data_IF_460649513823
#
_entry.id   IF_460649513823
#
_cell.length_a   1.000
_cell.length_b   1.000
_cell.length_c   1.000
_cell.angle_alpha   90.00
_cell.angle_beta   90.00
_cell.angle_gamma   90.00
#
_symmetry.space_group_name_H-M   'P 1'
#
loop_
_entity.id
_entity.type
_entity.pdbx_description
1 polymer ?
#
# COMPACT_ATOMS: atom_id res chain seq x y z
N UNK A 1 -22.33 33.84 14.34
CA UNK A 1 -22.37 33.16 12.93
C UNK A 1 -21.20 32.47 12.36
N UNK A 2 -20.80 31.32 12.39
CA UNK A 2 -19.66 30.65 12.00
C UNK A 2 -19.10 31.12 10.60
N UNK A 3 -17.96 31.06 9.92
CA UNK A 3 -17.84 31.38 8.76
C UNK A 3 -17.83 30.36 7.55
N UNK A 4 -19.11 31.30 6.95
CA UNK A 4 -19.59 30.45 5.23
C UNK A 4 -18.87 30.53 3.90
N UNK A 5 -18.61 29.84 3.35
CA UNK A 5 -18.09 29.65 2.41
C UNK A 5 -18.70 29.17 0.92
N UNK A 6 -19.09 29.80 -0.03
CA UNK A 6 -19.89 29.77 -1.26
C UNK A 6 -21.51 29.55 -0.52
N UNK A 7 -21.88 30.69 0.35
CA UNK A 7 -23.01 30.28 1.11
C UNK A 7 -23.68 28.66 0.92
N UNK A 8 -22.58 27.93 1.30
CA UNK A 8 -23.21 26.50 1.57
C UNK A 8 -22.41 25.91 2.99
N UNK A 9 -21.12 26.13 2.70
CA UNK A 9 -19.99 25.20 3.97
C UNK A 9 -20.00 26.23 4.85
N UNK A 10 -20.53 25.59 5.91
CA UNK A 10 -20.21 26.83 7.54
C UNK A 10 -19.21 25.85 8.26
N UNK A 11 -18.08 26.67 8.69
CA UNK A 11 -16.88 26.23 9.07
C UNK A 11 -17.94 25.65 10.90
N UNK A 12 -17.39 24.23 11.18
CA UNK A 12 -17.21 23.53 12.22
C UNK A 12 -16.06 24.04 13.27
N UNK A 13 -15.06 23.90 12.55
CA UNK A 13 -13.37 23.62 13.58
C UNK A 13 -12.69 23.76 12.35
N UNK A 14 -11.08 24.15 12.61
CA UNK A 14 -10.17 24.51 11.87
C UNK A 14 -9.42 22.55 12.07
N UNK A 15 -9.07 21.93 11.67
CA UNK A 15 -8.29 20.82 11.15
C UNK A 15 -6.79 20.66 11.44
N UNK A 16 -6.61 21.89 10.91
CA UNK A 16 -4.89 22.42 10.67
C UNK A 16 -4.54 23.34 9.83
N UNK A 17 -3.24 23.95 9.64
CA UNK A 17 -3.13 24.68 8.46
C UNK A 17 -1.45 24.04 8.12
N UNK A 18 -1.47 23.68 6.61
CA UNK A 18 -0.11 23.16 5.97
C UNK A 18 0.34 24.59 5.35
N UNK A 19 1.77 24.35 4.56
CA UNK A 19 1.96 25.50 4.09
C UNK A 19 1.27 26.00 3.05
N UNK A 20 0.47 25.46 2.33
CA UNK A 20 -0.08 25.78 0.91
C UNK A 20 -1.96 26.34 1.52
N UNK A 21 -2.18 25.21 2.04
CA UNK A 21 -4.04 25.19 2.17
C UNK A 21 -4.45 25.19 3.96
N UNK A 22 -5.25 25.75 4.06
CA UNK A 22 -5.74 25.97 5.51
C UNK A 22 -7.37 25.32 5.02
N UNK A 23 -7.07 24.13 6.69
CA UNK A 23 -7.89 22.82 6.42
C UNK A 23 -9.43 23.12 7.64
N UNK A 24 -10.59 22.88 6.94
CA UNK A 24 -11.59 22.93 8.20
C UNK A 24 -12.53 21.98 7.98
N UNK A 25 -13.37 21.17 9.38
CA UNK A 25 -14.41 20.87 9.23
C UNK A 25 -15.76 21.23 9.06
N UNK A 26 -16.02 21.04 8.24
CA UNK A 26 -17.81 21.77 7.67
C UNK A 26 -18.82 20.83 8.12
N UNK A 27 -19.95 21.49 7.71
CA UNK A 27 -21.54 21.50 7.04
C UNK A 27 -21.86 21.41 6.04
N UNK A 28 -22.54 20.64 5.52
CA UNK A 28 -23.45 21.35 4.43
C UNK A 28 -25.04 22.07 4.95
N UNK A 29 -25.10 23.29 4.69
CA UNK A 29 -26.20 24.32 5.63
C UNK A 29 -27.35 23.98 3.80
N UNK A 30 -27.41 23.65 2.89
CA UNK A 30 -28.21 22.75 2.02
C UNK A 30 -28.71 21.45 1.96
N UNK A 31 -27.86 20.72 3.11
CA UNK A 31 -28.34 19.47 3.05
C UNK A 31 -29.01 19.08 4.20
N UNK A 32 -29.65 17.83 4.13
CA UNK A 32 -30.57 17.51 5.73
C UNK A 32 -29.26 16.44 6.50
N UNK A 33 -28.94 16.80 7.55
CA UNK A 33 -28.20 15.98 8.63
C UNK A 33 -27.27 16.76 8.92
N UNK A 34 -26.71 15.98 9.94
CA UNK A 34 -25.10 16.84 10.37
C UNK A 34 -23.78 16.14 9.74
N UNK A 35 -23.81 15.64 8.19
CA UNK A 35 -22.56 15.34 7.89
C UNK A 35 -21.82 16.15 7.78
N UNK A 36 -20.40 15.64 8.13
CA UNK A 36 -19.16 16.42 8.40
C UNK A 36 -18.37 16.69 6.79
N UNK A 37 -17.85 17.29 6.11
CA UNK A 37 -16.86 17.33 5.18
C UNK A 37 -15.68 17.81 5.73
N UNK A 38 -14.57 17.97 5.08
CA UNK A 38 -13.56 18.91 4.81
C UNK A 38 -13.73 19.67 4.01
N UNK A 39 -12.71 21.56 4.56
CA UNK A 39 -12.98 22.01 3.27
C UNK A 39 -11.15 22.54 3.33
N UNK A 40 -10.49 22.00 2.00
CA UNK A 40 -8.98 22.91 1.85
C UNK A 40 -9.16 24.47 1.21
N UNK A 41 -8.94 25.29 1.88
CA UNK A 41 -8.89 26.75 1.84
C UNK A 41 -7.70 26.95 1.07
N UNK A 42 -7.29 27.21 -0.23
CA UNK A 42 -6.35 27.63 -0.72
C UNK A 42 -5.42 29.13 0.10
N UNK A 43 -4.47 29.17 0.18
CA UNK A 43 -4.01 30.35 0.86
C UNK A 43 -2.81 31.07 -0.15
N UNK A 44 -2.43 30.54 -1.11
CA UNK A 44 -1.51 31.27 -2.25
C UNK A 44 -2.73 31.41 -4.14
N UNK A 45 -2.66 32.46 -3.99
CA UNK A 45 -3.48 32.53 -5.22
C UNK A 45 -2.61 32.85 -6.73
N UNK A 46 -1.68 32.91 -6.28
CA UNK A 46 -0.69 31.96 -7.72
C UNK A 46 -0.60 31.15 -7.81
N UNK A 47 -1.27 30.50 -7.54
CA UNK A 47 -1.55 28.97 -7.63
C UNK A 47 -3.12 28.38 -7.64
N UNK A 48 -3.88 29.23 -8.35
CA UNK A 48 -5.33 29.04 -8.17
C UNK A 48 -4.96 28.03 -9.83
N UNK A 49 -4.68 27.96 -10.82
CA UNK A 49 -4.83 27.27 -12.09
C UNK A 49 -3.89 26.45 -11.58
N UNK A 50 -3.16 25.81 -11.27
CA UNK A 50 -2.20 24.77 -10.93
C UNK A 50 -3.60 23.83 -9.79
N UNK A 51 -3.80 24.64 -9.03
CA UNK A 51 -5.05 23.82 -7.50
C UNK A 51 -6.16 23.75 -8.64
N UNK A 52 -6.51 24.29 -9.46
CA UNK A 52 -7.76 24.05 -10.64
C UNK A 52 -7.54 22.78 -11.38
N UNK A 53 -6.15 22.69 -12.37
CA UNK A 53 -5.97 21.61 -12.51
C UNK A 53 -5.91 20.51 -12.36
N UNK A 54 -5.52 20.49 -11.11
CA UNK A 54 -5.82 19.15 -10.12
C UNK A 54 -6.93 18.81 -9.59
N UNK A 55 -7.88 19.79 -9.20
CA UNK A 55 -9.61 19.22 -9.49
C UNK A 55 -9.92 18.67 -10.23
N UNK A 56 -9.98 18.95 -11.53
CA UNK A 56 -9.94 18.74 -12.55
C UNK A 56 -10.05 17.32 -12.76
N UNK A 57 -8.72 16.81 -12.69
CA UNK A 57 -7.75 15.35 -12.58
C UNK A 57 -8.64 14.69 -11.45
N UNK A 58 -9.21 14.77 -10.58
CA UNK A 58 -9.57 14.25 -9.52
C UNK A 58 -10.84 14.08 -9.05
N UNK A 59 -11.14 15.07 -9.60
CA UNK A 59 -12.96 15.42 -9.67
C UNK A 59 -14.13 14.37 -10.58
N UNK A 60 -13.38 13.65 -10.85
CA UNK A 60 -14.15 12.27 -12.08
C UNK A 60 -13.94 11.05 -11.38
N UNK A 61 -12.71 11.09 -9.92
CA UNK A 61 -12.88 9.70 -9.52
C UNK A 61 -13.63 8.95 -8.65
N UNK A 62 -14.08 7.99 -8.69
CA UNK A 62 -15.03 7.41 -8.27
C UNK A 62 -14.82 6.74 -7.91
N UNK A 63 -14.14 5.75 -6.57
CA UNK A 63 -13.97 4.21 -6.24
C UNK A 63 -13.80 4.45 -4.58
N UNK A 64 -13.95 3.45 -4.11
CA UNK A 64 -13.97 2.72 -3.13
C UNK A 64 -13.01 3.09 -1.78
N UNK A 65 -11.62 2.91 -2.62
CA UNK A 65 -10.51 3.75 -1.47
C UNK A 65 -10.05 4.60 -2.30
N UNK A 66 -10.72 5.42 -2.49
CA UNK A 66 -10.26 7.14 -3.11
C UNK A 66 -11.38 7.82 -1.88
N UNK A 67 -10.66 9.21 -1.55
CA UNK A 67 -11.70 10.27 -0.69
C UNK A 67 -12.19 11.10 -1.56
N UNK A 68 -13.49 11.16 -2.20
CA UNK A 68 -14.63 11.89 -2.57
C UNK A 68 -14.59 13.05 -2.66
N UNK A 69 -14.09 14.09 -3.87
CA UNK A 69 -14.52 15.40 -3.76
C UNK A 69 -16.19 15.68 -4.25
N UNK A 70 -16.59 16.35 -3.27
CA UNK A 70 -17.68 16.94 -2.96
C UNK A 70 -18.36 18.30 -4.15
N UNK A 71 -17.32 18.77 -3.88
CA UNK A 71 -17.76 20.41 -4.31
C UNK A 71 -16.07 21.24 -4.44
N UNK A 72 -16.03 22.21 -4.96
CA UNK A 72 -14.89 23.33 -5.43
C UNK A 72 -15.83 24.41 -5.96
N UNK A 73 -14.80 25.93 -5.86
CA UNK A 73 -14.64 27.02 -5.60
C UNK A 73 -13.42 27.92 -5.76
N UNK A 74 -13.14 27.80 -7.62
CA UNK A 74 -11.70 28.36 -7.64
C UNK A 74 -12.26 30.05 -8.10
N UNK A 75 -13.45 30.53 -8.30
CA UNK A 75 -13.65 31.83 -8.71
C UNK A 75 -13.78 32.81 -7.89
N UNK A 76 -13.92 32.78 -6.55
CA UNK A 76 -13.83 33.49 -5.06
C UNK A 76 -12.38 34.02 -4.87
N UNK A 77 -12.20 34.92 -3.87
CA UNK A 77 -11.43 35.50 -3.16
C UNK A 77 -10.50 34.70 -2.46
N UNK A 78 -10.94 33.63 -2.07
CA UNK A 78 -10.49 32.22 -1.15
C UNK A 78 -11.02 30.61 -1.98
N UNK A 79 -10.45 30.56 -2.70
CA UNK A 79 -10.55 29.45 -3.71
C UNK A 79 -10.15 28.39 -2.44
N UNK A 80 -11.56 27.45 -2.82
CA UNK A 80 -11.65 25.71 -1.68
C UNK A 80 -11.99 25.06 -2.68
N UNK A 81 -11.54 23.74 -1.89
CA UNK A 81 -12.54 22.43 -2.18
C UNK A 81 -12.78 21.71 -1.23
N UNK A 82 -13.96 20.84 -1.21
CA UNK A 82 -14.31 20.48 -0.58
C UNK A 82 -14.16 18.53 -0.48
N UNK A 83 -14.06 17.98 -0.03
CA UNK A 83 -14.22 16.72 0.36
C UNK A 83 -14.78 15.67 1.57
N UNK A 84 -15.37 14.55 1.29
CA UNK A 84 -16.15 13.75 2.61
C UNK A 84 -14.65 13.76 3.33
N UNK A 85 -15.45 13.80 4.93
CA UNK A 85 -15.04 13.67 5.83
C UNK A 85 -14.39 12.16 6.66
N UNK A 86 -13.15 11.35 6.59
CA UNK A 86 -12.59 10.45 7.15
C UNK A 86 -12.68 10.24 8.65
N UNK A 87 -13.78 10.17 9.20
CA UNK A 87 -13.76 10.17 10.98
C UNK A 87 -12.55 9.58 11.66
N UNK A 88 -12.07 8.42 10.92
CA UNK A 88 -11.16 7.59 11.43
C UNK A 88 -9.69 8.34 11.28
N UNK A 89 -9.29 9.15 10.88
CA UNK A 89 -8.32 10.23 10.54
C UNK A 89 -7.16 9.40 9.37
N UNK A 90 -6.29 9.96 9.65
CA UNK A 90 -4.82 10.08 8.42
C UNK A 90 -3.83 8.50 9.52
N UNK A 91 -4.17 7.61 8.56
CA UNK A 91 -2.60 6.39 9.35
C UNK A 91 -1.81 7.14 10.07
N UNK A 92 -1.25 8.41 9.84
CA UNK A 92 0.31 8.54 10.22
C UNK A 92 -0.42 9.15 11.93
N UNK A 93 -1.64 9.39 12.59
CA UNK A 93 -2.13 10.00 13.28
C UNK A 93 -2.82 9.12 14.45
N UNK A 94 -3.66 7.90 13.87
CA UNK A 94 -4.01 7.18 14.77
C UNK A 94 -3.68 6.17 15.30
N UNK A 95 -4.09 5.48 16.47
CA UNK A 95 -3.29 4.35 16.92
C UNK A 95 -2.99 3.10 15.91
N UNK A 96 -2.00 2.50 16.11
CA UNK A 96 -1.86 1.45 14.68
C UNK A 96 -2.52 0.54 15.37
N UNK A 97 -3.60 -0.10 14.75
CA UNK A 97 -4.63 -1.04 15.42
C UNK A 97 -4.08 -2.18 14.54
N UNK A 98 -3.68 -2.49 13.48
CA UNK A 98 -2.95 -3.04 12.23
C UNK A 98 -1.85 -3.42 13.06
N UNK A 99 -1.02 -3.36 14.07
CA UNK A 99 0.18 -3.44 14.71
C UNK A 99 -0.13 -5.12 15.75
N UNK A 100 1.14 -5.46 15.52
CA UNK A 100 1.09 -7.05 15.33
C UNK A 100 0.53 -7.99 14.47
N UNK A 101 -0.44 -7.66 13.34
CA UNK A 101 -1.49 -8.05 12.78
C UNK A 101 -1.01 -7.83 10.89
N UNK A 102 0.18 -8.97 10.47
CA UNK A 102 0.42 -8.55 9.20
C UNK A 102 -0.54 -8.31 8.32
N UNK A 103 -1.67 -9.63 8.71
CA UNK A 103 -2.36 -9.66 8.02
C UNK A 103 -3.57 -8.34 8.16
N UNK A 104 -4.15 -7.85 8.84
CA UNK A 104 -4.44 -6.26 8.62
C UNK A 104 -4.05 -5.31 8.55
N UNK A 105 -2.56 -5.00 8.18
CA UNK A 105 -1.58 -4.26 7.46
C UNK A 105 -1.43 -4.74 6.34
N UNK A 106 -1.46 -5.84 5.60
CA UNK A 106 -1.75 -6.28 4.13
C UNK A 106 -2.86 -6.14 3.57
N UNK A 107 -4.24 -6.17 4.69
CA UNK A 107 -5.55 -5.58 3.90
C UNK A 107 -5.64 -4.20 3.61
N UNK A 108 -4.99 -3.51 5.16
CA UNK A 108 -5.06 -2.08 4.34
C UNK A 108 -4.67 -1.70 3.22
N UNK A 109 -3.30 -2.31 3.15
CA UNK A 109 -2.06 -2.45 1.80
C UNK A 109 -3.17 -2.02 0.77
N UNK A 110 -3.63 -3.49 0.64
CA UNK A 110 -4.35 -3.85 -0.69
C UNK A 110 -5.22 -2.88 -0.54
N UNK A 111 -5.96 -2.22 0.32
CA UNK A 111 -7.24 -1.40 -0.43
C UNK A 111 -6.57 0.14 -0.79
N UNK A 112 -5.56 0.31 -0.41
CA UNK A 112 -4.53 1.47 -1.11
C UNK A 112 -4.18 1.16 -2.44
N UNK A 113 -4.09 -0.01 -2.83
CA UNK A 113 -3.41 -0.53 -4.05
C UNK A 113 -4.16 -0.20 -5.05
N UNK A 114 -5.91 -0.62 -4.61
CA UNK A 114 -6.62 -0.78 -5.08
C UNK A 114 -7.05 0.67 -6.06
N UNK A 115 -7.34 2.06 -4.88
CA UNK A 115 -7.54 2.89 -4.76
C UNK A 115 -6.48 3.52 -6.09
N UNK A 116 -5.29 3.20 -5.81
CA UNK A 116 -4.00 3.85 -6.81
C UNK A 116 -3.93 3.25 -8.25
N UNK A 117 -3.99 1.91 -8.25
CA UNK A 117 -4.62 1.22 -9.42
C UNK A 117 -5.84 1.54 -10.23
N UNK A 118 -7.26 2.01 -9.64
CA UNK A 118 -7.82 2.79 -9.85
C UNK A 118 -7.90 4.37 -10.94
N UNK A 119 -6.81 5.50 -10.10
CA UNK A 119 -6.10 6.08 -10.43
C UNK A 119 -5.51 6.49 -11.58
N UNK A 120 -4.43 5.24 -11.67
CA UNK A 120 -3.77 5.03 -12.80
C UNK A 120 -3.89 4.95 -13.97
N UNK A 121 -5.44 4.20 -14.18
CA UNK A 121 -6.22 3.41 -15.06
C UNK A 121 -6.37 4.85 -15.76
N UNK A 122 -7.06 5.70 -15.07
CA UNK A 122 -8.01 6.81 -15.20
C UNK A 122 -6.63 7.97 -15.62
N UNK A 123 -5.23 7.81 -15.50
CA UNK A 123 -4.14 8.60 -16.27
C UNK A 123 -3.47 9.60 -15.39
N UNK A 124 -4.22 9.06 -14.00
CA UNK A 124 -3.88 10.34 -13.21
C UNK A 124 -2.65 9.41 -11.77
N UNK A 125 -1.63 9.95 -11.48
CA UNK A 125 -0.40 9.88 -10.86
C UNK A 125 -0.22 10.68 -9.16
N UNK A 126 -0.49 9.81 -8.34
CA UNK A 126 -0.45 10.55 -6.82
C UNK A 126 0.22 11.47 -6.55
N UNK A 127 1.52 10.80 -6.80
CA UNK A 127 3.32 11.51 -6.23
C UNK A 127 3.31 11.96 -4.81
N UNK A 128 2.43 12.10 -4.58
CA UNK A 128 3.00 12.14 -2.42
C UNK A 128 1.97 11.25 -1.82
N UNK A 129 2.44 9.77 -2.11
CA UNK A 129 1.62 8.92 -1.32
C UNK A 129 2.82 8.36 0.37
N UNK A 130 1.96 8.78 1.25
CA UNK A 130 2.70 8.54 2.62
C UNK A 130 1.62 8.05 3.49
N UNK A 131 1.76 7.93 4.64
CA UNK A 131 0.57 7.86 5.63
C UNK A 131 -0.38 8.99 6.33
N UNK A 132 0.52 10.40 6.16
CA UNK A 132 -0.15 11.24 6.50
C UNK A 132 -1.53 11.36 5.23
N UNK A 133 -1.71 11.42 3.55
CA UNK A 133 -2.17 10.92 3.31
C UNK A 133 -3.32 10.07 2.81
N UNK A 134 -3.22 8.53 3.74
CA UNK A 134 -4.07 7.45 3.83
C UNK A 134 -4.80 7.82 4.83
N UNK A 135 -5.82 7.76 4.29
CA UNK A 135 -7.34 7.97 5.80
C UNK A 135 -8.35 7.27 5.95
N UNK A 136 -8.63 6.67 7.11
CA UNK A 136 -9.51 5.96 7.69
C UNK A 136 -10.86 6.39 7.11
N UNK A 137 -11.93 5.59 6.76
CA UNK A 137 -13.68 6.53 6.64
C UNK A 137 -14.09 6.58 7.94
N UNK A 138 -13.76 5.48 8.92
CA UNK A 138 -14.21 5.33 10.08
C UNK A 138 -13.18 4.99 11.41
N UNK A 139 -13.15 4.92 12.70
CA UNK A 139 -12.19 3.90 13.33
C UNK A 139 -12.34 2.92 13.06
N UNK A 140 -10.89 2.29 12.45
CA UNK A 140 -11.22 0.48 11.92
C UNK A 140 -11.44 0.91 10.76
N UNK A 141 -12.03 1.14 9.82
CA UNK A 141 -12.60 1.18 8.82
C UNK A 141 -11.66 1.38 7.14
N UNK A 142 -12.53 1.29 6.24
CA UNK A 142 -11.50 0.45 5.28
C UNK A 142 -10.98 2.39 5.07
N UNK A 143 -9.19 1.83 4.13
CA UNK A 143 -8.61 3.08 4.25
C UNK A 143 -8.82 3.32 2.60
N UNK A 144 -8.53 4.68 2.56
CA UNK A 144 -9.00 5.74 1.22
C UNK A 144 -7.44 6.51 0.81
N UNK A 145 -7.41 6.36 0.03
CA UNK A 145 -6.62 7.42 -1.06
C UNK A 145 -6.76 8.98 -0.59
N UNK A 146 -6.24 9.67 0.35
CA UNK A 146 -6.52 11.44 -0.34
C UNK A 146 -5.37 12.08 -0.51
N UNK A 147 -5.69 13.56 -1.09
CA UNK A 147 -4.58 14.58 -0.96
C UNK A 147 -3.80 14.67 -2.36
N UNK A 148 -4.42 13.57 -3.44
CA UNK A 148 -3.78 13.33 -4.77
C UNK A 148 -2.96 14.58 -4.97
N UNK A 149 -0.74 14.40 -4.97
CA UNK A 149 -0.03 15.27 -5.17
C UNK A 149 -0.37 16.42 -5.96
N UNK A 150 -1.21 17.34 -5.49
CA UNK A 150 -1.68 18.78 -5.21
C UNK A 150 -0.86 20.09 -5.33
N UNK A 151 0.34 19.80 -5.36
CA UNK A 151 1.43 20.29 -4.92
C UNK A 151 2.66 20.26 -5.36
N UNK A 152 3.26 19.23 -6.02
CA UNK A 152 4.99 18.99 -6.00
C UNK A 152 5.82 19.46 -7.26
N UNK A 153 4.60 20.21 -8.38
CA UNK A 153 5.42 20.22 -9.98
C UNK A 153 5.62 21.73 -9.33
N UNK A 154 6.62 22.52 -9.68
CA UNK A 154 7.02 23.62 -9.23
C UNK A 154 7.35 24.06 -10.90
N UNK A 155 6.76 24.39 -11.85
CA UNK A 155 7.71 25.25 -12.91
C UNK A 155 8.52 25.99 -12.63
N UNK A 156 10.16 25.24 -12.79
CA UNK A 156 11.31 26.29 -12.60
C UNK A 156 12.08 25.60 -11.38
N UNK A 157 12.90 24.49 -11.29
CA UNK A 157 13.62 23.94 -10.66
C UNK A 157 14.18 24.21 -8.99
N UNK A 158 13.58 25.42 -8.56
CA UNK A 158 13.79 25.42 -6.99
C UNK A 158 13.72 24.39 -6.17
N UNK A 159 14.67 23.72 -5.39
CA UNK A 159 14.65 23.14 -4.29
C UNK A 159 13.75 23.44 -3.53
N UNK A 160 12.33 22.43 -3.42
CA UNK A 160 12.21 22.39 -1.67
C UNK A 160 13.53 22.38 -1.51
N UNK A 161 13.61 23.37 -0.37
CA UNK A 161 14.51 23.57 0.66
C UNK A 161 14.01 22.82 1.92
N UNK A 162 14.93 21.67 2.27
CA UNK A 162 14.72 20.91 3.46
C UNK A 162 14.85 21.78 4.85
N UNK A 163 13.23 22.09 4.97
CA UNK A 163 12.99 22.73 6.46
C UNK A 163 13.23 21.43 7.07
N UNK A 164 13.44 21.53 8.42
CA UNK A 164 13.66 20.37 9.43
C UNK A 164 12.01 19.51 9.44
N UNK A 165 11.06 20.36 9.02
CA UNK A 165 9.35 19.78 8.87
C UNK A 165 9.09 18.93 7.86
N UNK A 166 10.18 19.33 6.82
CA UNK A 166 10.08 18.20 5.00
C UNK A 166 10.78 17.47 5.17
N UNK A 167 11.57 16.69 6.27
CA UNK A 167 12.41 15.60 6.47
C UNK A 167 11.41 14.44 5.96
N UNK A 168 10.54 14.01 6.73
CA UNK A 168 9.67 12.95 6.64
C UNK A 168 8.91 12.42 5.35
N UNK A 169 8.83 13.63 3.79
CA UNK A 169 8.05 13.21 2.58
C UNK A 169 9.22 12.73 2.15
N UNK A 170 10.62 13.08 2.08
CA UNK A 170 11.59 12.35 1.53
C UNK A 170 11.82 11.13 1.31
N UNK A 171 11.66 10.27 2.57
CA UNK A 171 11.73 8.87 2.83
C UNK A 171 10.46 8.50 1.84
N UNK A 172 9.64 8.81 1.73
CA UNK A 172 8.37 8.05 0.51
C UNK A 172 8.14 8.41 -1.15
N UNK A 173 9.43 9.64 -1.09
CA UNK A 173 9.49 10.22 -2.40
C UNK A 173 10.48 9.24 -3.46
N UNK A 174 10.03 9.43 -4.54
CA UNK A 174 11.01 8.05 -5.72
C UNK A 174 12.07 8.62 -5.78
N UNK A 175 13.05 8.31 -6.39
CA UNK A 175 13.90 8.66 -6.75
C UNK A 175 14.49 10.01 -7.73
N UNK A 176 13.58 9.66 -8.59
CA UNK A 176 13.21 10.03 -9.57
C UNK A 176 12.55 11.63 -9.43
N UNK A 177 11.65 11.73 -8.81
CA UNK A 177 10.89 13.02 -8.38
C UNK A 177 12.02 14.45 -7.17
N UNK A 178 12.88 13.69 -6.93
CA UNK A 178 13.96 14.20 -6.31
C UNK A 178 14.57 15.29 -6.67
N UNK A 179 15.06 14.97 -8.18
CA UNK A 179 15.39 15.87 -8.63
C UNK A 179 15.14 17.16 -9.73
N UNK A 180 13.20 16.84 -9.18
CA UNK A 180 12.51 18.10 -10.10
C UNK A 180 12.30 18.06 -11.41
N UNK A 181 12.99 16.78 -12.34
CA UNK A 181 12.53 16.77 -13.41
C UNK A 181 11.12 16.32 -13.83
N UNK A 182 10.85 17.14 -14.22
CA UNK A 182 9.23 16.91 -14.37
C UNK A 182 8.97 15.95 -15.80
N UNK A 183 10.04 15.46 -16.62
CA UNK A 183 9.89 15.22 -17.66
C UNK A 183 9.74 13.12 -17.61
N UNK A 184 9.96 12.67 -16.12
CA UNK A 184 9.66 11.13 -16.30
C UNK A 184 8.66 10.55 -14.89
N UNK A 185 8.21 11.84 -14.48
CA UNK A 185 6.92 10.99 -14.00
C UNK A 185 5.86 9.97 -14.14
N UNK A 186 6.07 9.08 -13.54
CA UNK A 186 5.10 7.83 -14.31
C UNK A 186 4.88 7.28 -12.88
N UNK A 187 3.42 6.79 -13.43
CA UNK A 187 2.99 5.70 -12.25
C UNK A 187 3.69 4.78 -11.56
N UNK A 188 4.66 4.43 -12.14
CA UNK A 188 6.09 3.56 -10.67
C UNK A 188 6.48 4.22 -9.86
N UNK A 189 6.22 5.68 -10.06
CA UNK A 189 6.84 6.12 -8.72
C UNK A 189 5.94 6.26 -7.67
N UNK A 190 4.55 6.38 -8.00
CA UNK A 190 3.68 5.60 -7.15
C UNK A 190 3.82 4.52 -6.11
N UNK A 191 4.75 3.50 -7.71
CA UNK A 191 4.63 1.97 -6.93
C UNK A 191 5.70 2.16 -6.29
N UNK A 192 7.06 3.18 -6.21
CA UNK A 192 8.08 3.08 -5.12
C UNK A 192 7.62 3.75 -4.17
N UNK A 193 6.76 4.95 -3.32
CA UNK A 193 6.35 5.22 -2.19
C UNK A 193 5.28 4.15 -1.92
N UNK A 194 3.95 3.26 -2.34
CA UNK A 194 3.57 2.47 -1.94
C UNK A 194 4.50 1.33 -1.06
N UNK A 195 5.84 1.06 -2.07
CA UNK A 195 6.59 -0.18 -1.11
C UNK A 195 7.39 0.65 0.00
N UNK A 196 7.60 1.97 0.04
CA UNK A 196 7.65 2.49 1.70
C UNK A 196 6.29 2.36 2.51
N UNK A 197 5.29 2.60 2.39
CA UNK A 197 4.29 2.55 2.70
C UNK A 197 3.89 1.14 3.34
N UNK A 198 4.07 0.02 2.58
CA UNK A 198 3.95 -0.94 3.35
C UNK A 198 4.82 -1.84 4.38
N UNK A 199 6.50 -1.60 4.08
CA UNK A 199 7.26 -1.48 4.41
C UNK A 199 7.13 -0.38 6.19
N UNK A 200 6.38 0.70 6.27
CA UNK A 200 5.85 1.41 7.38
C UNK A 200 4.96 0.70 8.31
N UNK A 201 4.15 0.10 7.47
CA UNK A 201 3.00 -0.56 8.15
C UNK A 201 2.97 -1.77 9.04
N UNK A 202 4.14 -3.02 8.13
CA UNK A 202 4.68 -3.66 8.88
C UNK A 202 5.66 -3.68 9.82
N UNK A 203 6.39 -2.54 9.66
CA UNK A 203 7.59 -2.98 10.65
C UNK A 203 7.02 -1.24 11.56
N UNK A 204 5.61 -1.44 11.85
CA UNK A 204 5.36 -0.80 13.40
C UNK A 204 5.86 0.69 13.05
N UNK A 205 6.21 1.45 12.16
CA UNK A 205 5.86 2.93 11.71
C UNK A 205 7.78 3.30 11.28
N UNK A 206 8.72 2.13 11.51
CA UNK A 206 10.41 2.13 10.94
C UNK A 206 10.48 3.16 9.25
N UNK A 207 11.03 3.69 8.90
CA UNK A 207 11.03 4.01 7.79
C UNK A 207 13.04 4.33 7.69
N UNK A 208 13.63 4.07 6.10
CA UNK A 208 14.45 4.24 5.88
C UNK A 208 14.97 4.38 4.91
N UNK A 209 16.02 5.24 4.46
CA UNK A 209 16.28 6.32 2.71
C UNK A 209 16.63 5.23 1.57
N UNK A 210 16.34 5.65 0.93
CA UNK A 210 16.46 4.99 -0.55
C UNK A 210 15.75 3.04 -0.44
N UNK A 211 16.45 2.02 -1.22
CA UNK A 211 16.68 1.00 -0.67
C UNK A 211 17.02 0.22 0.12
N UNK A 212 17.26 0.30 1.08
CA UNK A 212 18.22 -0.46 2.38
C UNK A 212 16.94 -1.55 2.81
N UNK A 213 15.82 -1.83 2.53
CA UNK A 213 15.05 -2.59 3.04
C UNK A 213 15.79 -4.17 3.03
N UNK A 214 16.68 -4.24 2.48
CA UNK A 214 17.41 -5.39 2.28
C UNK A 214 18.62 -5.70 3.69
N UNK A 215 19.24 -4.78 3.95
CA UNK A 215 20.43 -4.64 4.68
C UNK A 215 19.41 -4.79 6.13
N UNK A 216 20.78 -5.57 6.48
CA UNK A 216 20.54 -6.24 8.04
C UNK A 216 19.27 -5.77 9.20
N UNK A 217 20.27 -4.36 9.00
CA UNK A 217 19.38 -3.44 10.03
C UNK A 217 17.60 -3.05 9.62
N UNK A 218 17.06 -3.42 8.68
CA UNK A 218 16.27 -3.08 8.19
C UNK A 218 15.55 -4.01 7.70
N UNK A 219 16.21 -5.56 7.07
CA UNK A 219 15.54 -6.31 6.84
C UNK A 219 13.90 -6.52 7.97
N UNK A 220 12.83 -7.06 7.24
CA UNK A 220 11.57 -7.20 8.05
C UNK A 220 11.88 -8.70 8.47
N UNK A 221 12.53 -9.68 7.69
CA UNK A 221 12.51 -11.01 8.97
C UNK A 221 13.56 -10.98 9.72
N UNK A 222 14.86 -9.81 9.64
CA UNK A 222 15.45 -10.02 10.65
C UNK A 222 14.75 -9.56 12.06
N UNK A 223 14.23 -7.89 11.63
CA UNK A 223 13.48 -7.41 12.79
C UNK A 223 12.27 -8.12 13.00
N UNK A 224 11.26 -8.81 12.63
CA UNK A 224 10.35 -9.94 13.47
C UNK A 224 11.26 -10.72 13.76
N UNK A 225 11.85 -11.48 13.71
CA UNK A 225 12.81 -12.81 14.50
C UNK A 225 13.47 -12.04 16.10
N UNK A 226 13.84 -10.70 15.84
CA UNK A 226 14.55 -9.88 16.76
C UNK A 226 13.11 -9.50 18.00
N UNK A 227 12.22 -9.13 17.25
CA UNK A 227 10.87 -8.33 18.09
C UNK A 227 10.34 -9.58 18.31
N UNK A 228 10.16 -10.52 17.73
CA UNK A 228 9.15 -11.18 18.35
C UNK A 228 7.60 -10.95 17.46
N UNK A 229 7.26 -10.02 16.92
CA UNK A 229 5.61 -9.76 17.07
C UNK A 229 4.90 -10.15 16.17
N UNK A 230 5.95 -10.96 14.92
CA UNK A 230 5.48 -11.98 13.70
C UNK A 230 5.60 -13.48 14.18
N UNK A 231 4.64 -14.09 14.59
CA UNK A 231 4.75 -15.53 14.45
C UNK A 231 4.52 -15.76 12.98
N UNK A 232 5.05 -15.67 12.30
CA UNK A 232 4.67 -15.74 10.62
C UNK A 232 6.33 -15.63 9.87
N UNK A 233 6.36 -17.03 9.00
CA UNK A 233 7.41 -17.25 8.48
C UNK A 233 6.94 -17.12 7.11
N UNK A 234 6.35 -16.22 6.96
CA UNK A 234 5.84 -15.51 5.33
C UNK A 234 7.04 -14.43 5.18
N UNK A 235 7.45 -13.85 6.02
CA UNK A 235 8.30 -12.49 6.01
C UNK A 235 9.03 -12.15 4.32
N UNK A 236 9.45 -13.81 4.65
CA UNK A 236 10.17 -13.76 2.64
C UNK A 236 9.54 -12.78 1.44
N UNK A 237 8.07 -13.43 1.60
CA UNK A 237 6.80 -13.33 0.92
C UNK A 237 6.71 -11.80 0.61
N UNK A 238 6.72 -11.08 1.45
CA UNK A 238 6.79 -9.49 2.25
C UNK A 238 7.98 -8.82 1.76
N UNK A 239 9.34 -9.12 2.09
CA UNK A 239 10.39 -8.77 1.33
C UNK A 239 10.15 -8.64 -0.53
N UNK A 240 9.86 -9.96 -1.09
CA UNK A 240 9.66 -9.92 -2.75
C UNK A 240 8.70 -8.89 -3.17
N UNK A 241 7.60 -8.92 -2.09
CA UNK A 241 6.69 -7.70 -2.23
C UNK A 241 7.60 -6.58 -2.73
N UNK A 242 8.81 -5.78 -1.21
CA UNK A 242 9.60 -4.77 -1.78
C UNK A 242 10.17 -4.90 -2.34
N UNK A 243 10.88 -5.36 -3.34
CA UNK A 243 11.81 -5.94 -4.34
C UNK A 243 10.79 -5.78 -5.31
N UNK A 244 9.90 -5.42 -5.37
CA UNK A 244 9.37 -5.69 -6.71
C UNK A 244 8.82 -3.75 -6.77
N UNK A 245 9.04 -2.95 -5.45
CA UNK A 245 8.28 -1.76 -5.26
C UNK A 245 9.63 -0.70 -5.04
N UNK A 246 10.39 -1.63 -4.40
CA UNK A 246 11.82 -0.53 -4.29
C UNK A 246 12.68 -0.26 -5.00
N UNK A 247 12.83 -0.16 -5.99
CA UNK A 247 13.68 0.14 -6.77
C UNK A 247 14.17 1.53 -7.52
N UNK A 248 15.28 2.05 -7.48
CA UNK A 248 15.53 3.41 -8.00
C UNK A 248 15.36 3.72 -9.60
N UNK A 249 15.53 2.55 -10.28
CA UNK A 249 15.19 2.25 -11.75
C UNK A 249 13.64 2.35 -11.83
N UNK A 250 12.83 3.30 -12.17
CA UNK A 250 11.63 3.43 -12.95
C UNK A 250 11.11 2.03 -13.48
N UNK A 251 12.28 1.84 -14.75
CA UNK A 251 12.28 0.70 -16.20
C UNK A 251 11.88 -0.81 -14.97
N UNK A 252 12.12 -0.69 -14.27
CA UNK A 252 12.81 -2.28 -13.82
C UNK A 252 11.75 -2.13 -12.77
N UNK A 253 11.28 -1.00 -11.79
CA UNK A 253 10.01 -1.11 -10.75
C UNK A 253 8.41 -1.85 -11.89
N UNK A 254 7.85 -2.69 -10.65
CA UNK A 254 6.86 -3.01 -11.69
C UNK A 254 5.56 -1.94 -10.71
N UNK A 255 4.61 -2.02 -11.83
CA UNK A 255 3.17 -1.17 -11.56
C UNK A 255 2.65 -1.50 -10.41
N UNK A 256 1.44 -0.95 -10.37
CA UNK A 256 0.59 -1.30 -9.16
C UNK A 256 0.01 -2.58 -9.41
N UNK A 257 -0.71 -2.77 -10.66
CA UNK A 257 -1.30 -3.52 -11.16
C UNK A 257 -0.92 -4.91 -11.14
N UNK A 258 0.49 -4.93 -11.43
CA UNK A 258 1.31 -5.94 -11.39
C UNK A 258 1.80 -6.52 -9.77
N UNK A 259 1.94 -5.45 -9.07
CA UNK A 259 2.02 -5.49 -7.52
C UNK A 259 0.57 -6.58 -6.82
N UNK A 260 -0.51 -5.59 -7.28
CA UNK A 260 -1.84 -6.34 -6.79
C UNK A 260 -2.05 -7.70 -6.16
N UNK A 261 -2.19 -8.49 -7.50
CA UNK A 261 -2.08 -10.04 -7.27
C UNK A 261 -0.79 -10.59 -6.51
N UNK A 262 -0.30 -9.88 -6.27
CA UNK A 262 1.50 -10.38 -5.23
C UNK A 262 1.14 -10.12 -4.06
N UNK A 263 0.40 -9.28 -3.56
CA UNK A 263 -0.07 -8.71 -2.72
C UNK A 263 -1.42 -9.27 -2.14
N UNK A 264 -2.20 -9.85 -2.79
CA UNK A 264 -3.70 -10.70 -2.62
C UNK A 264 -2.60 -12.34 -2.57
N UNK A 265 -1.88 -12.47 -3.00
CA UNK A 265 -1.17 -14.27 -2.57
C UNK A 265 -0.65 -14.37 -0.95
N UNK A 266 -0.04 -13.26 -1.02
CA UNK A 266 0.28 -12.99 0.49
C UNK A 266 -0.38 -12.70 1.35
N UNK A 267 -1.77 -12.00 1.27
CA UNK A 267 -2.53 -12.00 2.04
C UNK A 267 -3.08 -13.43 2.26
N UNK A 268 -3.34 -14.17 1.27
CA UNK A 268 -3.94 -15.81 1.26
C UNK A 268 -3.16 -16.44 2.42
N UNK A 269 -1.68 -16.46 2.32
CA UNK A 269 -0.63 -17.24 2.76
C UNK A 269 -0.79 -16.83 4.27
N UNK A 270 -0.65 -15.36 4.39
CA UNK A 270 -0.68 -14.96 5.78
C UNK A 270 -2.24 -15.35 7.24
N UNK A 271 -3.38 -15.57 5.99
CA UNK A 271 -5.15 -15.95 6.70
C UNK A 271 -4.79 -17.54 6.89
N UNK A 272 -3.86 -18.59 6.15
CA UNK A 272 -3.83 -19.77 6.36
C UNK A 272 -4.81 -20.25 5.33
N UNK A 273 -5.59 -19.38 4.09
CA UNK A 273 -6.66 -20.24 3.45
C UNK A 273 -6.12 -21.44 3.00
N UNK A 274 -5.55 -22.34 3.87
CA UNK A 274 -5.36 -23.77 2.99
C UNK A 274 -6.73 -24.63 2.81
N UNK A 275 -7.27 -24.27 1.51
CA UNK A 275 -8.71 -25.19 1.52
C UNK A 275 -8.31 -26.33 0.51
N UNK A 276 -8.15 -27.09 0.53
CA UNK A 276 -7.81 -28.54 -0.17
C UNK A 276 -9.00 -28.55 -1.43
N UNK A 277 -8.36 -27.64 -2.60
CA UNK A 277 -8.49 -27.53 -3.44
C UNK A 277 -9.61 -29.14 -3.95
N UNK A 278 -8.69 -30.09 -4.06
CA UNK A 278 -8.71 -31.48 -4.40
C UNK A 278 -8.04 -32.46 -3.92
N UNK A 279 -7.97 -33.60 -4.26
CA UNK A 279 -7.72 -34.73 -3.36
C UNK A 279 -6.29 -34.80 -4.02
N UNK A 280 -5.56 -34.07 -4.51
CA UNK A 280 -4.74 -34.15 -5.49
C UNK A 280 -3.31 -32.59 -5.12
N UNK A 281 -4.49 -31.69 -5.07
CA UNK A 281 -3.65 -30.25 -4.97
C UNK A 281 -3.40 -30.04 -3.22
N UNK A 282 -2.55 -30.24 -2.30
CA UNK A 282 -2.31 -30.34 -0.99
C UNK A 282 -2.09 -29.15 -0.35
N UNK A 283 -1.41 -27.80 -0.86
CA UNK A 283 -1.00 -26.59 -0.37
C UNK A 283 -0.56 -26.22 -0.88
N UNK A 284 -0.91 -24.13 -0.92
CA UNK A 284 -0.27 -23.02 -1.91
C UNK A 284 1.48 -23.18 -1.44
N UNK A 285 2.06 -22.77 -2.81
CA UNK A 285 3.37 -23.40 -2.76
C UNK A 285 4.43 -22.39 -1.45
N UNK A 286 4.80 -22.86 -0.90
CA UNK A 286 5.55 -22.06 0.16
C UNK A 286 6.40 -21.16 -0.03
N UNK A 287 7.35 -21.87 -1.53
CA UNK A 287 8.38 -20.70 -2.28
C UNK A 287 7.97 -19.79 -2.87
N UNK A 288 6.75 -19.62 -4.07
CA UNK A 288 6.15 -18.59 -5.08
C UNK A 288 5.00 -18.01 -4.14
N UNK A 289 4.52 -18.53 -3.25
CA UNK A 289 2.93 -18.29 -3.09
C UNK A 289 1.88 -17.90 -3.97
N UNK A 290 2.28 -18.38 -5.28
CA UNK A 290 0.89 -18.44 -6.44
C UNK A 290 0.74 -19.92 -6.61
N UNK A 291 1.29 -20.91 -6.75
CA UNK A 291 1.11 -21.96 -7.06
C UNK A 291 0.53 -23.13 -6.27
N UNK A 292 -0.01 -23.88 -6.38
CA UNK A 292 -0.13 -24.94 -5.24
C UNK A 292 0.59 -25.90 -5.73
N UNK A 293 0.87 -27.12 -4.46
CA UNK A 293 1.70 -28.29 -4.56
C UNK A 293 0.96 -29.26 -5.20
N UNK A 294 1.01 -30.09 -6.06
CA UNK A 294 0.43 -31.26 -6.41
C UNK A 294 1.13 -32.34 -6.27
N UNK A 295 0.59 -33.51 -5.67
CA UNK A 295 1.33 -34.41 -5.78
C UNK A 295 1.63 -35.03 -6.94
N UNK A 296 2.99 -35.38 -7.48
CA UNK A 296 3.39 -35.90 -8.38
C UNK A 296 3.72 -37.50 -8.78
N UNK A 297 4.22 -38.03 -7.61
CA UNK A 297 4.30 -39.82 -7.15
C UNK A 297 3.76 -39.82 -5.90
N UNK A 298 3.06 -41.12 -5.77
CA UNK A 298 3.06 -41.81 -4.63
C UNK A 298 3.26 -42.72 -4.10
N UNK A 299 4.20 -43.59 -5.23
CA UNK A 299 5.06 -44.67 -5.26
C UNK A 299 5.84 -45.00 -6.47
N UNK A 300 6.73 -45.49 -6.27
CA UNK A 300 8.04 -45.77 -7.32
C UNK A 300 8.59 -44.79 -7.57
N UNK A 301 9.03 -44.30 -6.62
CA UNK A 301 9.75 -42.68 -7.59
C UNK A 301 11.01 -43.00 -8.69
N UNK A 302 11.35 -42.55 -9.54
CA UNK A 302 12.46 -42.79 -10.22
C UNK A 302 13.57 -41.79 -9.64
N UNK A 303 13.84 -41.90 -8.60
CA UNK A 303 14.65 -40.76 -7.97
C UNK A 303 15.82 -40.71 -7.99
N UNK A 304 16.16 -41.21 -9.08
CA UNK A 304 17.52 -40.76 -9.92
C UNK A 304 17.47 -39.53 -10.70
N UNK A 305 15.85 -39.19 -11.46
CA UNK A 305 15.76 -37.90 -12.03
C UNK A 305 16.28 -36.53 -11.06
N UNK A 306 16.29 -37.26 -9.55
CA UNK A 306 15.89 -35.96 -8.55
C UNK A 306 17.18 -35.98 -8.08
N UNK A 307 18.05 -36.74 -8.65
CA UNK A 307 19.83 -36.37 -7.40
C UNK A 307 19.83 -37.35 -6.50
N UNK A 308 18.83 -38.10 -5.86
CA UNK A 308 18.89 -38.76 -4.39
C UNK A 308 19.03 -40.56 -5.08
N UNK A 309 19.90 -40.88 -4.11
CA UNK A 309 19.89 -42.38 -4.14
C UNK A 309 20.00 -42.97 -3.10
N UNK A 310 18.75 -43.26 -2.21
CA UNK A 310 18.15 -43.91 -1.05
C UNK A 310 18.45 -45.13 -1.55
N UNK A 311 19.22 -45.90 -0.65
CA UNK A 311 19.43 -47.41 -0.42
C UNK A 311 18.30 -47.80 0.55
N UNK A 312 17.67 -48.88 0.56
CA UNK A 312 16.48 -49.08 1.65
C UNK A 312 15.63 -47.98 2.13
N UNK A 313 15.11 -47.13 1.45
CA UNK A 313 14.19 -46.16 1.78
C UNK A 313 13.24 -46.43 1.50
N UNK A 314 12.55 -45.78 2.85
CA UNK A 314 11.02 -45.57 2.54
C UNK A 314 9.89 -45.11 1.58
N UNK A 315 8.80 -44.99 0.99
CA UNK A 315 8.11 -44.47 0.40
C UNK A 315 8.22 -42.69 0.17
N UNK A 316 8.82 -42.02 -0.71
CA UNK A 316 8.67 -40.74 -0.57
C UNK A 316 7.59 -40.04 -1.08
N UNK A 317 7.06 -39.26 -0.58
CA UNK A 317 6.24 -38.02 -1.23
C UNK A 317 6.49 -36.79 -2.17
N UNK A 318 6.32 -37.07 -3.54
CA UNK A 318 6.88 -35.64 -4.31
C UNK A 318 5.63 -34.71 -4.64
N UNK A 319 5.87 -33.25 -3.94
CA UNK A 319 5.08 -32.72 -4.16
C UNK A 319 6.09 -31.45 -4.91
N UNK A 320 5.43 -31.00 -6.08
CA UNK A 320 5.64 -30.07 -7.55
C UNK A 320 4.59 -28.82 -7.36
N UNK A 321 5.37 -27.67 -7.32
CA UNK A 321 4.43 -26.82 -7.63
C UNK A 321 4.04 -26.67 -9.00
N UNK A 322 2.92 -26.25 -9.42
CA UNK A 322 2.17 -26.32 -10.69
C UNK A 322 2.75 -24.92 -11.03
N UNK A 323 3.33 -24.19 -10.19
CA UNK A 323 3.61 -22.44 -10.90
C UNK A 323 4.97 -22.12 -11.00
N UNK A 324 5.67 -22.44 -9.95
CA UNK A 324 7.38 -22.60 -10.07
C UNK A 324 8.32 -23.37 -10.45
N UNK A 325 7.57 -24.50 -10.32
CA UNK A 325 8.03 -25.94 -10.34
C UNK A 325 9.17 -26.51 -9.01
N UNK A 326 9.03 -25.59 -7.93
CA UNK A 326 9.73 -26.08 -6.52
C UNK A 326 9.25 -27.34 -5.82
N UNK A 327 9.98 -27.94 -5.62
CA UNK A 327 9.98 -29.69 -5.53
C UNK A 327 10.51 -29.73 -3.77
N UNK A 328 9.11 -30.26 -2.83
CA UNK A 328 9.76 -30.49 -1.82
C UNK A 328 8.93 -32.16 -1.73
N UNK A 329 9.83 -32.90 -0.98
CA UNK A 329 10.43 -34.24 -0.78
C UNK A 329 9.66 -34.74 0.79
N UNK A 330 8.61 -35.90 1.11
CA UNK A 330 8.39 -35.57 2.68
C UNK A 330 8.71 -37.47 2.39
N UNK A 331 8.57 -38.23 3.46
CA UNK A 331 8.62 -39.74 3.99
C UNK A 331 7.43 -39.87 4.56
N UNK A 332 6.53 -41.29 3.83
CA UNK A 332 5.62 -41.20 3.83
C UNK A 332 4.98 -41.24 5.75
N UNK A 333 5.62 -42.03 6.20
CA UNK A 333 5.41 -42.11 7.62
C UNK A 333 5.25 -40.41 8.50
N UNK A 334 5.85 -39.57 7.71
CA UNK A 334 5.84 -37.58 8.12
C UNK A 334 4.73 -37.03 7.23
N UNK A 335 4.25 -38.12 6.11
CA UNK A 335 3.30 -36.97 5.13
C UNK A 335 1.85 -37.43 5.70
N UNK A 336 1.86 -38.48 6.28
CA UNK A 336 0.38 -38.54 6.96
C UNK A 336 0.22 -38.72 8.60
N UNK A 337 1.18 -37.66 9.18
CA UNK A 337 0.62 -37.09 10.01
C UNK A 337 0.16 -35.65 9.49
N UNK A 338 -1.25 -35.68 10.06
CA UNK A 338 -2.21 -34.26 9.94
C UNK A 338 -1.86 -32.89 10.21
N UNK A 339 -0.41 -32.79 10.69
CA UNK A 339 0.00 -31.77 11.87
C UNK A 339 1.23 -30.99 10.75
N UNK A 340 1.65 -31.94 10.08
CA UNK A 340 3.27 -31.25 9.60
C UNK A 340 3.36 -29.34 8.13
N UNK A 341 1.66 -29.42 8.20
CA UNK A 341 1.32 -28.24 7.40
C UNK A 341 1.24 -27.15 8.56
N UNK A 342 0.81 -27.78 9.93
CA UNK A 342 0.37 -26.43 10.54
C UNK A 342 1.35 -25.82 11.24
N UNK A 343 2.45 -25.71 11.11
CA UNK A 343 3.90 -25.63 12.43
C UNK A 343 4.32 -24.57 11.39
#
# INVERSE_FOLDING_TARGET
MGKIYGDRWEIVESLGEGGQAQTFLVTDLRGQGETRYVLKRLKNLNRVERFGREIEAVRNLSHLNIVRLIDFDLGTEKPYLVTEYCSGGSLAKVEPFWQGSPQKALEIFQQVCRGVAYAHSQGITHRDLKPDNIFLQSKDGPAVVGDFGICYLEEGGTRVTLTEEAVGPVYYMAPELEDGRVVDISPKSDTYSLGKLLYWLLSGGRIFSREKHREQEWDLKGWNSASGQWKNIYMEHVNRLLDLMIISSPEKRSTVDQVLPEVEDVIRLVQKEFIPIAKDILAPCLFCGRGHYRLKAANNIDVHNFGFTPVGAPDWRILVCDTCGHVQAFRVDMADKKEWWSR
#
